data_IF_229156947091
#
_entry.id   IF_229156947091
#
_cell.length_a   1.000
_cell.length_b   1.000
_cell.length_c   1.000
_cell.angle_alpha   90.00
_cell.angle_beta   90.00
_cell.angle_gamma   90.00
#
_symmetry.space_group_name_H-M   'P 1'
#
loop_
_entity.id
_entity.type
_entity.pdbx_description
1 polymer ?
#
# COMPACT_ATOMS: atom_id res chain seq x y z
N UNK A 1 -14.35 -16.02 -4.44
CA UNK A 1 -12.77 -14.78 -5.30
C UNK A 1 -12.49 -14.10 -3.87
N UNK A 2 -11.58 -14.27 -3.41
CA UNK A 2 -10.68 -13.23 -2.98
C UNK A 2 -10.69 -11.70 -3.69
N UNK A 3 -10.44 -10.75 -3.09
CA UNK A 3 -10.27 -9.42 -4.01
C UNK A 3 -9.30 -9.24 -4.42
N UNK A 4 -8.64 -8.74 -4.89
CA UNK A 4 -6.99 -8.15 -4.25
C UNK A 4 -6.89 -6.84 -3.68
N UNK A 5 -5.82 -6.96 -2.97
CA UNK A 5 -5.60 -5.73 -2.43
C UNK A 5 -4.13 -5.76 -2.40
N UNK A 6 -2.98 -4.55 -2.54
CA UNK A 6 -2.69 -3.90 -2.33
C UNK A 6 -1.99 -3.04 -1.49
N UNK A 7 -1.05 -3.46 -0.80
CA UNK A 7 -0.17 -2.72 0.36
C UNK A 7 0.98 -1.96 -0.20
N UNK A 8 0.73 -0.82 -0.55
CA UNK A 8 2.47 0.24 -1.14
C UNK A 8 2.62 0.87 0.05
N UNK A 9 3.90 0.67 0.78
CA UNK A 9 4.84 1.31 1.47
C UNK A 9 6.35 1.98 1.36
N UNK A 10 7.13 2.49 1.49
CA UNK A 10 8.43 2.47 1.82
C UNK A 10 9.18 2.80 3.03
N UNK A 11 9.02 1.80 3.87
CA UNK A 11 10.20 1.82 5.15
C UNK A 11 9.89 2.35 5.97
N UNK A 12 8.92 3.39 6.31
CA UNK A 12 8.84 4.34 6.88
C UNK A 12 7.96 3.85 8.61
N UNK A 13 8.31 4.41 9.67
CA UNK A 13 7.98 3.85 10.96
C UNK A 13 6.23 3.59 10.80
N UNK A 14 5.33 4.76 10.25
CA UNK A 14 3.82 4.31 10.19
C UNK A 14 3.71 3.05 9.72
N UNK A 15 4.24 3.06 8.29
CA UNK A 15 4.17 1.75 7.18
C UNK A 15 4.11 0.68 8.35
N UNK A 16 5.26 0.28 8.84
CA UNK A 16 5.44 -0.78 10.11
C UNK A 16 4.43 -1.00 10.64
N UNK A 17 3.54 0.13 11.31
CA UNK A 17 2.42 -0.23 12.09
C UNK A 17 1.19 -0.46 11.02
N UNK A 18 1.27 0.34 10.18
CA UNK A 18 -0.07 0.11 9.35
C UNK A 18 0.00 -1.53 8.71
N UNK A 19 1.05 -1.71 8.35
CA UNK A 19 1.26 -3.25 7.32
C UNK A 19 0.68 -4.39 8.79
N UNK A 20 1.06 -4.17 9.93
CA UNK A 20 1.12 -5.11 11.42
C UNK A 20 -1.22 -4.86 11.31
N UNK A 21 -1.42 -3.81 11.45
CA UNK A 21 -2.85 -3.43 11.91
C UNK A 21 -3.64 -3.87 11.08
N UNK A 22 -3.08 -3.21 9.93
CA UNK A 22 -4.21 -3.30 8.54
C UNK A 22 -4.12 -4.30 7.59
N UNK A 23 -3.11 -4.15 7.04
CA UNK A 23 -2.78 -5.53 5.78
C UNK A 23 -2.83 -6.79 6.17
N UNK A 24 -2.04 -6.82 7.46
CA UNK A 24 -1.93 -8.66 7.68
C UNK A 24 -3.48 -8.82 8.73
N UNK A 25 -4.38 -7.79 9.03
CA UNK A 25 -5.64 -8.15 9.64
C UNK A 25 -6.84 -8.29 8.85
N UNK A 26 -6.72 -7.75 7.32
CA UNK A 26 -7.48 -8.61 6.34
C UNK A 26 -7.80 -10.08 6.44
N UNK A 27 -8.95 -9.94 6.28
CA UNK A 27 -9.35 -11.68 5.91
C UNK A 27 -9.04 -12.63 5.23
N UNK A 28 -8.00 -13.71 4.87
CA UNK A 28 -6.91 -13.96 3.67
C UNK A 28 -8.62 -14.72 2.96
N UNK A 29 -9.44 -14.77 3.71
CA UNK A 29 -10.47 -15.27 2.58
C UNK A 29 -11.47 -14.72 1.73
N UNK A 30 -11.56 -13.18 2.45
CA UNK A 30 -12.01 -11.84 1.57
C UNK A 30 -10.96 -11.41 0.59
N UNK A 31 -9.59 -11.18 1.10
CA UNK A 31 -8.85 -10.39 0.54
C UNK A 31 -7.44 -11.03 0.07
N UNK A 32 -6.63 -10.89 -0.83
CA UNK A 32 -5.38 -11.24 -1.20
C UNK A 32 -4.85 -10.37 -0.94
N UNK A 33 -3.59 -10.23 -0.36
CA UNK A 33 -2.92 -9.00 0.38
C UNK A 33 -1.65 -8.67 -0.21
N UNK A 34 -1.24 -8.15 -1.26
CA UNK A 34 0.05 -7.97 -1.47
C UNK A 34 1.07 -6.90 -0.92
N UNK A 35 1.99 -7.00 -0.55
CA UNK A 35 2.62 -6.11 0.21
C UNK A 35 3.98 -5.77 -0.84
N UNK A 36 3.59 -4.31 -1.40
CA UNK A 36 5.12 -3.80 -2.35
C UNK A 36 5.71 -2.64 -1.49
N UNK A 37 6.97 -2.71 -1.41
CA UNK A 37 8.18 -1.72 -0.74
C UNK A 37 8.49 -0.79 -1.76
N UNK A 38 7.95 0.05 -2.38
CA UNK A 38 8.39 1.22 -3.08
C UNK A 38 9.49 1.76 -2.87
N UNK A 39 9.95 1.76 -1.75
CA UNK A 39 12.02 1.93 -2.10
C UNK A 39 12.49 1.41 -1.91
N UNK A 40 12.47 -0.04 -2.56
CA UNK A 40 12.94 -1.41 -3.12
C UNK A 40 12.51 -1.48 -4.62
N UNK A 41 10.99 -1.45 -4.87
CA UNK A 41 10.65 -1.83 -5.83
C UNK A 41 9.91 -0.05 -7.06
N UNK A 42 11.13 0.49 -7.13
CA UNK A 42 10.97 1.51 -7.85
C UNK A 42 9.99 1.82 -9.35
N UNK A 43 10.27 0.56 -9.54
CA UNK A 43 9.45 -0.01 -10.99
C UNK A 43 7.88 -0.08 -10.82
N UNK A 44 7.55 -0.35 -9.44
CA UNK A 44 6.36 -0.17 -8.94
C UNK A 44 5.34 1.18 -8.79
N UNK A 45 6.24 2.32 -8.63
CA UNK A 45 5.73 3.25 -8.52
C UNK A 45 4.57 4.26 -9.46
N UNK A 46 4.91 3.39 -10.47
CA UNK A 46 3.83 3.86 -11.88
C UNK A 46 2.65 3.34 -11.40
N UNK A 47 2.70 2.03 -10.90
CA UNK A 47 1.46 1.31 -10.73
C UNK A 47 0.91 1.73 -9.64
N UNK A 48 1.36 2.29 -8.48
CA UNK A 48 1.01 3.51 -6.99
C UNK A 48 0.80 4.19 -8.04
N UNK A 49 0.80 5.17 -8.55
CA UNK A 49 0.20 6.28 -8.94
C UNK A 49 -0.75 6.24 -10.07
N UNK A 50 -0.74 5.16 -10.94
CA UNK A 50 -1.79 4.99 -11.73
C UNK A 50 -3.42 4.10 -10.85
N UNK A 51 -2.85 3.56 -9.87
CA UNK A 51 -4.10 3.17 -8.92
C UNK A 51 -4.07 4.50 -8.08
N UNK A 52 -4.20 5.73 -8.18
CA UNK A 52 -4.46 6.95 -7.53
C UNK A 52 -4.00 7.15 -6.35
N UNK A 53 -2.86 6.23 -5.68
CA UNK A 53 -2.13 6.57 -4.63
C UNK A 53 -1.36 7.81 -4.59
N UNK A 54 -1.50 8.32 -3.19
CA UNK A 54 -0.69 10.33 -3.34
C UNK A 54 -0.28 9.86 -2.22
N UNK A 55 -0.29 9.37 -1.22
CA UNK A 55 0.92 8.90 0.17
C UNK A 55 0.95 7.59 0.43
N UNK A 56 2.12 7.38 1.62
CA UNK A 56 2.31 5.91 1.62
C UNK A 56 1.93 6.06 3.24
N UNK A 57 2.18 4.85 4.38
CA UNK A 57 1.44 3.47 3.86
C UNK A 57 0.28 3.79 3.00
N UNK A 58 -0.33 3.06 2.10
CA UNK A 58 -1.72 3.03 1.44
C UNK A 58 -1.93 1.92 0.91
N UNK A 59 -3.08 1.14 1.28
CA UNK A 59 -4.27 0.54 0.97
C UNK A 59 -4.88 0.66 -0.64
N UNK A 60 -5.03 -0.49 -1.37
CA UNK A 60 -5.77 -0.38 -2.51
C UNK A 60 -6.28 -1.63 -2.75
N UNK A 61 -7.76 -1.42 -2.83
CA UNK A 61 -9.07 -2.40 -2.46
C UNK A 61 -9.62 -2.05 -3.80
N UNK A 62 -9.48 -2.97 -5.00
CA UNK A 62 -10.71 -3.08 -5.66
C UNK A 62 -10.64 -1.53 -6.45
N UNK A 63 -9.03 -1.33 -6.88
CA UNK A 63 -8.60 0.04 -7.54
C UNK A 63 -8.69 1.10 -6.65
N UNK A 64 -9.34 1.01 -5.80
CA UNK A 64 -9.90 2.08 -4.51
C UNK A 64 -8.56 2.39 -3.55
N UNK A 65 -8.15 3.13 -3.88
CA UNK A 65 -6.91 4.08 -2.80
C UNK A 65 -7.13 4.31 -1.33
N UNK A 66 -6.87 3.72 -0.04
CA UNK A 66 -7.04 3.98 1.21
C UNK A 66 -5.26 4.17 1.94
N UNK A 67 -5.21 5.91 2.18
CA UNK A 67 -4.16 6.27 2.26
C UNK A 67 -4.15 6.30 4.26
N UNK A 68 -3.54 5.89 4.47
CA UNK A 68 -3.12 5.30 6.02
C UNK A 68 -2.33 5.91 6.65
N UNK A 69 -2.62 7.46 7.78
CA UNK A 69 -1.57 7.98 8.43
C UNK A 69 -0.73 9.12 7.72
N UNK A 70 -0.93 9.02 6.52
CA UNK A 70 0.33 10.10 5.51
C UNK A 70 1.18 10.14 6.09
N UNK A 71 1.98 8.51 5.39
CA UNK A 71 3.39 9.17 5.80
C UNK A 71 4.48 9.70 4.72
N UNK A 72 4.63 8.87 3.62
CA UNK A 72 5.54 9.95 3.12
C UNK A 72 4.30 10.06 1.85
N UNK A 73 4.77 11.24 0.88
CA UNK A 73 4.25 11.69 -0.27
C UNK A 73 4.31 10.44 -1.12
N UNK A 74 4.16 10.18 -2.38
CA UNK A 74 4.16 9.14 -3.36
C UNK A 74 5.18 9.80 -4.13
N UNK A 75 5.06 11.34 -4.17
CA UNK A 75 6.45 12.15 -5.03
C UNK A 75 7.52 12.32 -4.43
N UNK A 76 7.75 12.36 -3.16
CA UNK A 76 9.31 12.33 -2.28
C UNK A 76 10.27 10.28 -2.61
N UNK A 77 8.92 10.09 -3.40
CA UNK A 77 9.87 8.47 -3.23
C UNK A 77 10.19 8.36 -5.25
N UNK A 78 10.04 9.41 -5.81
CA UNK A 78 10.78 9.06 -7.23
C UNK A 78 12.28 10.25 -7.45
#
# INVERSE_FOLDING_TARGET
MSQKAVFFHAGCPVCVSAEQQFAKSLDPAQFNVEIVHLGEQKARLAEAEAAGVKSVPALVIGGQPFHINFGAALADLK
#
